data_IF_820049405622
#
_entry.id   IF_820049405622
#
_cell.length_a   1.000
_cell.length_b   1.000
_cell.length_c   1.000
_cell.angle_alpha   90.00
_cell.angle_beta   90.00
_cell.angle_gamma   90.00
#
_symmetry.space_group_name_H-M   'P 1'
#
loop_
_entity.id
_entity.type
_entity.pdbx_description
1 polymer ?
#
# COMPACT_ATOMS: atom_id res chain seq x y z
N UNK A 1 25.88 -20.54 -14.28
CA UNK A 1 26.58 -20.34 -15.76
C UNK A 1 26.52 -18.41 -15.98
N UNK A 2 25.16 -17.75 -15.79
CA UNK A 2 25.24 -16.36 -16.02
C UNK A 2 26.13 -15.36 -15.11
N UNK A 3 25.98 -15.91 -13.93
CA UNK A 3 27.00 -15.39 -12.50
C UNK A 3 28.54 -15.17 -12.73
N UNK A 4 29.11 -16.31 -13.59
CA UNK A 4 30.14 -16.70 -14.08
C UNK A 4 30.71 -15.41 -15.26
N UNK A 5 29.69 -15.40 -16.10
CA UNK A 5 29.62 -14.57 -17.26
C UNK A 5 29.68 -12.83 -17.10
N UNK A 6 28.87 -12.95 -16.00
CA UNK A 6 28.93 -11.07 -15.95
C UNK A 6 30.11 -10.97 -15.11
N UNK A 7 30.83 -11.63 -14.17
CA UNK A 7 31.77 -11.13 -12.98
C UNK A 7 33.10 -11.41 -12.95
N UNK A 8 33.60 -11.57 -14.34
CA UNK A 8 34.31 -11.49 -14.90
C UNK A 8 35.01 -10.85 -16.09
N UNK A 9 34.23 -9.31 -15.99
CA UNK A 9 34.80 -8.46 -17.18
C UNK A 9 35.64 -7.30 -15.70
N UNK A 10 37.11 -7.58 -16.30
CA UNK A 10 37.89 -6.28 -15.72
C UNK A 10 37.30 -5.15 -15.57
N UNK A 11 37.05 -4.34 -15.00
CA UNK A 11 36.31 -2.53 -14.32
C UNK A 11 37.31 -1.51 -16.02
N UNK A 12 38.51 -1.91 -16.56
CA UNK A 12 38.71 -1.19 -17.54
C UNK A 12 37.57 -1.81 -18.96
N UNK A 13 37.32 -3.10 -19.03
CA UNK A 13 36.59 -3.42 -19.83
C UNK A 13 34.79 -3.29 -20.02
N UNK A 14 34.49 -2.88 -18.71
CA UNK A 14 33.44 -3.00 -18.28
C UNK A 14 32.53 -1.83 -18.99
N UNK A 15 33.23 -0.26 -18.76
CA UNK A 15 32.85 1.12 -18.78
C UNK A 15 32.66 0.96 -20.54
N UNK A 16 33.09 0.27 -21.33
CA UNK A 16 33.13 0.17 -23.02
C UNK A 16 31.64 -0.94 -23.27
N UNK A 17 31.55 -1.89 -22.81
CA UNK A 17 30.34 -2.33 -23.11
C UNK A 17 29.41 -2.40 -22.33
N UNK A 18 29.38 -1.92 -21.17
CA UNK A 18 28.26 -1.39 -20.07
C UNK A 18 27.60 0.23 -20.73
N UNK A 19 28.27 0.95 -21.48
CA UNK A 19 27.91 2.00 -22.40
C UNK A 19 26.77 1.89 -23.17
N UNK A 20 26.87 0.90 -23.77
CA UNK A 20 25.92 0.19 -25.12
C UNK A 20 24.88 -0.48 -24.09
N UNK A 21 24.79 -1.60 -23.37
CA UNK A 21 24.10 -2.91 -23.00
C UNK A 21 23.56 -1.83 -22.16
N UNK A 22 23.94 -0.74 -20.79
CA UNK A 22 23.10 -0.08 -20.14
C UNK A 22 21.81 0.43 -21.09
N UNK A 23 21.75 0.93 -21.95
CA UNK A 23 20.94 1.85 -22.57
C UNK A 23 20.01 0.59 -23.18
N UNK A 24 20.07 -0.55 -23.33
CA UNK A 24 18.85 -1.69 -23.91
C UNK A 24 18.49 -1.90 -22.85
N UNK A 25 18.93 -2.29 -20.99
CA UNK A 25 18.69 -2.50 -20.11
C UNK A 25 17.48 -1.85 -19.86
N UNK A 26 18.49 -0.05 -19.30
CA UNK A 26 17.61 0.78 -18.97
C UNK A 26 16.00 1.16 -19.63
N UNK A 27 15.77 1.03 -21.10
CA UNK A 27 15.18 0.99 -22.09
C UNK A 27 13.93 -0.28 -21.28
N UNK A 28 14.30 -1.77 -21.43
CA UNK A 28 13.54 -2.97 -21.34
C UNK A 28 12.88 -2.61 -19.84
N UNK A 29 13.77 -2.44 -18.48
CA UNK A 29 13.41 -2.52 -17.51
C UNK A 29 12.51 -1.31 -16.82
N UNK A 30 13.12 0.07 -17.33
CA UNK A 30 11.94 1.38 -17.48
C UNK A 30 11.01 1.57 -16.37
N UNK A 31 10.04 0.48 -17.26
CA UNK A 31 8.54 0.66 -16.04
C UNK A 31 8.84 0.02 -14.97
N UNK A 32 9.51 -0.82 -14.67
CA UNK A 32 9.89 -1.32 -13.45
C UNK A 32 10.55 -0.75 -12.60
N UNK A 33 11.58 -0.19 -12.87
CA UNK A 33 12.08 0.63 -12.13
C UNK A 33 11.66 1.85 -11.83
N UNK A 34 10.45 2.70 -12.43
CA UNK A 34 9.48 3.97 -12.16
C UNK A 34 8.27 2.71 -11.36
N UNK A 35 7.84 1.93 -11.11
CA UNK A 35 7.04 1.62 -10.46
C UNK A 35 7.57 0.42 -9.19
N UNK A 36 8.76 0.36 -8.91
CA UNK A 36 9.81 0.18 -7.23
C UNK A 36 9.84 1.81 -6.94
N UNK A 37 9.49 2.08 -6.36
CA UNK A 37 10.09 3.47 -5.19
C UNK A 37 11.01 2.32 -4.71
N UNK A 38 12.55 2.57 -5.59
CA UNK A 38 13.64 2.02 -4.41
C UNK A 38 14.06 3.39 -3.87
N UNK A 39 14.36 3.30 -2.86
CA UNK A 39 15.05 4.18 -1.81
C UNK A 39 16.55 3.22 -1.22
N UNK A 40 17.56 4.35 -1.30
CA UNK A 40 19.06 4.52 -1.55
C UNK A 40 19.28 4.82 -0.23
N UNK A 41 19.32 3.46 1.39
CA UNK A 41 19.78 4.12 1.84
C UNK A 41 21.17 4.72 2.29
N UNK A 42 21.55 5.94 2.77
CA UNK A 42 22.23 6.87 2.59
C UNK A 42 23.83 6.59 3.27
N UNK A 43 23.88 4.90 4.12
CA UNK A 43 24.99 4.48 4.24
C UNK A 43 25.56 4.02 3.01
N UNK A 44 24.92 3.07 2.28
CA UNK A 44 25.15 2.50 1.01
C UNK A 44 25.77 2.96 0.19
N UNK A 45 25.44 4.10 -0.10
CA UNK A 45 25.88 5.63 -1.26
C UNK A 45 27.51 5.78 -0.26
N UNK A 46 26.93 6.18 0.98
CA UNK A 46 28.76 6.29 1.48
C UNK A 46 29.81 5.33 1.10
N UNK A 47 28.68 4.17 1.67
CA UNK A 47 29.95 3.01 1.72
C UNK A 47 30.50 2.97 -0.05
N UNK A 48 29.66 3.15 -1.18
CA UNK A 48 30.20 2.77 -2.30
C UNK A 48 30.81 3.84 -2.64
N UNK A 49 30.74 5.32 -2.77
CA UNK A 49 31.73 5.98 -2.26
C UNK A 49 32.87 5.72 -2.21
N UNK A 50 33.35 5.47 -0.57
CA UNK A 50 34.56 4.75 -0.11
C UNK A 50 35.14 3.89 -1.06
N UNK A 51 34.31 2.67 -1.08
CA UNK A 51 35.28 1.70 -2.18
C UNK A 51 35.28 2.28 -3.50
N UNK A 52 34.47 3.18 -4.07
CA UNK A 52 34.94 3.85 -5.69
C UNK A 52 36.19 4.40 -5.20
N UNK A 53 36.36 5.26 -4.49
CA UNK A 53 37.91 5.84 -4.36
C UNK A 53 38.93 5.44 -4.38
N UNK A 54 38.76 4.39 -3.21
CA UNK A 54 39.67 3.49 -3.01
C UNK A 54 40.44 2.46 -4.21
N UNK A 55 39.19 1.80 -4.95
CA UNK A 55 39.59 1.48 -6.13
C UNK A 55 39.82 2.16 -7.03
N UNK A 56 39.52 3.71 -7.31
CA UNK A 56 40.31 4.32 -8.16
C UNK A 56 41.41 4.65 -8.18
N UNK A 57 41.61 5.02 -6.80
CA UNK A 57 43.21 5.04 -6.05
C UNK A 57 44.23 4.02 -6.41
N UNK A 58 43.67 2.44 -6.37
CA UNK A 58 44.45 1.41 -6.58
C UNK A 58 44.72 1.00 -7.95
N UNK A 59 43.62 1.10 -8.79
CA UNK A 59 43.75 1.20 -10.06
C UNK A 59 44.65 1.99 -10.79
N UNK A 60 44.94 3.17 -10.40
CA UNK A 60 45.84 4.25 -10.54
C UNK A 60 47.33 3.84 -10.19
N UNK A 61 47.41 2.89 -9.32
CA UNK A 61 48.86 2.56 -9.04
C UNK A 61 48.75 0.77 -9.84
N UNK A 62 48.27 0.14 -9.76
CA UNK A 62 48.02 -1.08 -10.93
C UNK A 62 47.33 -0.76 -11.52
N UNK A 63 47.18 -0.61 -13.16
CA UNK A 63 45.92 -0.76 -14.19
C UNK A 63 45.07 -1.86 -14.11
N UNK A 64 46.09 -3.28 -13.46
CA UNK A 64 45.79 -4.97 -13.55
C UNK A 64 45.03 -5.02 -12.32
N UNK A 65 44.87 -4.24 -11.27
CA UNK A 65 44.35 -4.90 -10.42
C UNK A 65 42.93 -4.55 -10.17
N UNK A 66 42.02 -5.88 -9.73
CA UNK A 66 40.94 -6.27 -9.53
C UNK A 66 40.21 -6.43 -8.19
N UNK A 67 40.00 -4.72 -7.91
CA UNK A 67 39.16 -4.90 -6.26
C UNK A 67 38.00 -6.17 -5.95
N UNK A 68 37.20 -6.09 -7.28
CA UNK A 68 36.02 -7.32 -6.85
C UNK A 68 36.86 -8.62 -6.70
N UNK A 69 37.86 -9.27 -7.66
CA UNK A 69 38.74 -10.56 -7.16
C UNK A 69 39.29 -10.64 -6.00
N UNK A 70 40.07 -9.49 -5.31
CA UNK A 70 40.59 -9.17 -3.81
C UNK A 70 39.50 -9.19 -2.69
N UNK A 71 38.32 -8.87 -3.15
CA UNK A 71 37.17 -8.82 -2.14
C UNK A 71 36.54 -10.23 -2.09
N UNK A 72 36.61 -10.73 -2.90
CA UNK A 72 36.22 -12.38 -3.03
C UNK A 72 36.35 -13.14 -1.89
N UNK A 73 37.68 -13.68 -1.85
CA UNK A 73 38.02 -14.36 -0.33
C UNK A 73 37.09 -13.73 0.79
N UNK A 74 37.19 -12.88 1.12
CA UNK A 74 36.84 -12.03 2.25
C UNK A 74 34.88 -12.53 2.40
N UNK A 75 34.47 -12.44 1.44
CA UNK A 75 33.12 -12.30 1.16
C UNK A 75 32.43 -13.90 1.25
N UNK A 76 33.32 -14.48 0.86
CA UNK A 76 33.37 -16.02 0.78
C UNK A 76 33.47 -16.80 2.49
N UNK A 77 34.44 -16.13 3.07
CA UNK A 77 34.93 -16.35 4.45
C UNK A 77 33.93 -15.70 5.29
N UNK A 78 33.44 -14.50 5.26
CA UNK A 78 32.32 -14.22 6.13
C UNK A 78 30.68 -15.07 5.34
N UNK A 79 30.60 -15.64 4.38
CA UNK A 79 29.41 -16.25 4.10
C UNK A 79 29.92 -17.93 5.02
N UNK A 80 30.86 -18.26 4.75
CA UNK A 80 31.21 -19.77 5.37
C UNK A 80 31.17 -19.31 7.06
N UNK A 81 31.23 -18.32 8.07
CA UNK A 81 31.36 -17.85 9.23
C UNK A 81 29.93 -17.98 9.84
N UNK A 82 29.45 -16.92 8.59
CA UNK A 82 27.59 -17.18 9.11
C UNK A 82 27.08 -18.20 9.08
N UNK A 83 27.60 -19.19 7.79
CA UNK A 83 26.53 -20.34 7.66
C UNK A 83 27.10 -21.20 8.90
N UNK A 84 28.56 -21.06 9.78
CA UNK A 84 28.99 -22.15 10.27
C UNK A 84 28.34 -21.91 11.77
N UNK A 85 28.31 -20.58 12.43
CA UNK A 85 28.16 -20.11 13.37
C UNK A 85 25.71 -20.32 13.38
N UNK A 86 25.57 -19.99 12.29
CA UNK A 86 23.65 -19.94 12.06
C UNK A 86 23.31 -21.14 11.67
N UNK A 87 24.12 -22.35 11.60
CA UNK A 87 23.26 -23.39 11.13
C UNK A 87 22.04 -24.35 11.70
N UNK A 88 21.87 -23.37 12.75
CA UNK A 88 20.79 -23.87 13.64
C UNK A 88 19.70 -23.06 13.05
N UNK A 89 20.27 -21.30 13.16
CA UNK A 89 18.97 -20.47 12.60
C UNK A 89 18.69 -20.83 11.13
N UNK A 90 19.43 -21.17 10.46
CA UNK A 90 19.32 -21.65 8.96
C UNK A 90 18.05 -22.89 8.76
N UNK A 91 18.36 -24.07 9.84
CA UNK A 91 17.62 -24.82 9.66
C UNK A 91 16.06 -24.95 10.39
N UNK A 92 15.91 -23.86 11.26
CA UNK A 92 14.87 -23.58 11.78
C UNK A 92 14.02 -22.55 10.85
N UNK A 93 15.04 -21.29 10.10
CA UNK A 93 14.29 -20.40 9.35
C UNK A 93 13.76 -21.37 7.98
N UNK A 94 14.68 -22.57 7.68
CA UNK A 94 14.29 -23.54 6.72
C UNK A 94 12.58 -24.12 6.96
N UNK A 95 12.42 -24.72 8.10
CA UNK A 95 11.41 -25.27 8.42
C UNK A 95 10.20 -24.39 8.93
N UNK A 96 10.42 -23.45 9.35
CA UNK A 96 9.48 -22.32 9.12
C UNK A 96 9.11 -21.60 7.63
N UNK A 97 9.82 -21.93 6.85
CA UNK A 97 9.68 -21.61 5.19
C UNK A 97 9.24 -23.13 4.99
N UNK A 98 9.05 -24.34 5.30
CA UNK A 98 8.12 -25.19 4.91
C UNK A 98 7.37 -25.35 5.49
N UNK A 99 6.73 -24.99 6.65
CA UNK A 99 5.64 -25.27 7.45
C UNK A 99 5.01 -24.33 6.83
N UNK A 100 5.32 -22.95 6.56
CA UNK A 100 4.44 -22.12 5.70
C UNK A 100 3.82 -22.75 4.45
N UNK A 101 5.16 -23.48 3.56
CA UNK A 101 4.94 -23.62 1.93
C UNK A 101 3.58 -24.96 2.66
N UNK A 102 4.05 -25.68 3.30
CA UNK A 102 3.01 -26.83 3.76
C UNK A 102 1.56 -26.22 4.14
N UNK A 103 1.43 -25.38 4.51
CA UNK A 103 -0.06 -24.43 5.25
C UNK A 103 -0.20 -23.94 3.96
N UNK A 104 -0.09 -23.53 2.86
CA UNK A 104 -0.65 -22.82 1.59
C UNK A 104 -1.51 -24.08 1.02
N UNK A 105 -1.12 -24.97 0.85
CA UNK A 105 -1.92 -25.70 -0.03
C UNK A 105 -3.93 -26.07 0.65
N UNK A 106 -3.41 -26.26 1.83
CA UNK A 106 -4.91 -26.30 2.50
C UNK A 106 -5.47 -25.51 2.63
N UNK A 107 -4.96 -24.03 2.35
CA UNK A 107 -5.72 -22.65 1.77
C UNK A 107 -6.39 -22.26 0.49
N UNK A 108 -5.40 -22.90 -0.11
CA UNK A 108 -6.03 -23.44 -1.40
C UNK A 108 -6.94 -24.03 -2.04
N UNK A 109 -7.03 -25.52 -0.97
CA UNK A 109 -8.30 -26.15 -1.34
C UNK A 109 -9.69 -25.89 -0.69
N UNK A 110 -9.26 -25.00 0.64
CA UNK A 110 -10.27 -24.15 0.98
C UNK A 110 -11.17 -23.44 0.24
N UNK A 111 -10.52 -22.56 -0.43
CA UNK A 111 -10.67 -21.51 -1.70
C UNK A 111 -11.40 -22.12 -2.80
N UNK A 112 -11.04 -23.11 -3.80
CA UNK A 112 -11.33 -23.83 -4.34
C UNK A 112 -12.77 -24.94 -4.18
N UNK A 113 -12.81 -25.17 -2.75
CA UNK A 113 -13.86 -25.84 -2.30
C UNK A 113 -14.98 -25.28 -2.30
N UNK A 114 -14.78 -23.95 -1.48
CA UNK A 114 -15.68 -22.95 -1.56
C UNK A 114 -15.85 -22.45 -2.87
N UNK A 115 -15.42 -22.24 -3.70
CA UNK A 115 -15.71 -21.70 -5.38
C UNK A 115 -16.46 -22.78 -5.92
N UNK A 116 -16.09 -23.72 -5.95
CA UNK A 116 -17.04 -25.63 -6.41
C UNK A 116 -18.14 -25.82 -5.74
N UNK A 117 -18.57 -25.44 -4.53
CA UNK A 117 -19.89 -25.21 -3.77
C UNK A 117 -20.63 -23.79 -4.16
N UNK A 118 -20.39 -23.08 -4.88
CA UNK A 118 -21.20 -21.95 -4.89
C UNK A 118 -21.43 -20.61 -4.02
N UNK A 119 -20.52 -21.17 -2.96
CA UNK A 119 -20.79 -20.35 -2.04
C UNK A 119 -19.90 -19.67 -1.30
N UNK A 120 -18.82 -19.35 -2.53
CA UNK A 120 -17.94 -17.97 -2.66
C UNK A 120 -19.56 -16.95 -2.68
N UNK A 121 -20.09 -16.77 -1.81
CA UNK A 121 -20.32 -15.06 -1.23
C UNK A 121 -19.21 -14.76 -1.64
N UNK A 122 -18.98 -14.18 -2.86
CA UNK A 122 -18.28 -12.72 -3.31
C UNK A 122 -19.10 -11.80 -2.35
N UNK A 123 -18.75 -12.00 -0.81
CA UNK A 123 -18.09 -10.60 0.06
C UNK A 123 -16.58 -9.99 -1.17
N UNK A 124 -17.13 -9.38 -2.27
CA UNK A 124 -16.85 -8.30 -2.38
C UNK A 124 -16.93 -7.85 -1.11
N UNK A 125 -15.66 -7.16 -0.42
CA UNK A 125 -15.37 -5.95 0.27
C UNK A 125 -16.00 -5.07 -0.72
N UNK A 126 -17.23 -4.84 -0.70
CA UNK A 126 -18.19 -4.45 -1.25
C UNK A 126 -17.07 -2.85 -0.98
N UNK A 127 -16.23 -2.70 -2.01
CA UNK A 127 -15.18 -1.34 -1.93
C UNK A 127 -15.11 -0.53 -0.75
N UNK A 128 -14.57 -0.12 -0.02
CA UNK A 128 -15.17 0.91 1.55
C UNK A 128 -15.91 1.76 0.96
N UNK A 129 -15.68 2.55 0.06
CA UNK A 129 -16.30 2.95 -1.11
C UNK A 129 -17.75 3.19 -1.22
N UNK A 130 -18.50 1.88 -1.20
CA UNK A 130 -19.54 1.52 -1.59
C UNK A 130 -20.34 1.41 -0.27
N UNK A 131 -20.22 1.01 0.71
CA UNK A 131 -20.71 0.99 2.14
C UNK A 131 -20.43 2.62 2.33
N UNK A 132 -19.43 3.35 2.32
CA UNK A 132 -19.71 4.53 2.59
C UNK A 132 -20.69 5.44 1.89
N UNK A 133 -20.81 4.89 0.94
CA UNK A 133 -21.80 5.80 -0.24
C UNK A 133 -22.90 5.73 0.06
N UNK A 134 -23.37 4.31 0.43
CA UNK A 134 -24.79 3.53 1.36
C UNK A 134 -25.29 4.56 2.59
N UNK A 135 -24.12 4.71 3.32
CA UNK A 135 -24.14 5.52 4.91
C UNK A 135 -24.42 6.97 4.55
N UNK A 136 -23.65 7.62 2.85
CA UNK A 136 -23.84 8.96 3.12
C UNK A 136 -25.17 9.30 2.47
N UNK A 137 -25.70 8.02 1.85
CA UNK A 137 -27.21 7.93 1.37
C UNK A 137 -28.59 7.82 2.30
N UNK A 138 -28.50 7.04 3.49
CA UNK A 138 -29.04 6.90 4.19
C UNK A 138 -29.15 7.91 5.27
N UNK A 139 -28.08 9.20 5.48
CA UNK A 139 -27.96 10.12 6.20
C UNK A 139 -28.55 11.22 5.41
N UNK A 140 -28.30 11.44 3.88
CA UNK A 140 -29.13 12.30 3.58
C UNK A 140 -30.39 12.35 3.09
N UNK A 141 -31.43 11.35 3.40
CA UNK A 141 -32.77 10.52 3.42
C UNK A 141 -32.89 10.41 4.43
N UNK A 142 -32.85 10.91 5.24
CA UNK A 142 -33.02 11.20 6.96
C UNK A 142 -33.53 12.66 6.98
N UNK A 143 -32.16 13.19 6.86
CA UNK A 143 -32.48 14.42 6.58
C UNK A 143 -33.51 15.13 6.08
N UNK A 144 -33.71 14.59 4.19
CA UNK A 144 -34.77 14.93 3.91
C UNK A 144 -36.25 14.61 4.50
N UNK A 145 -36.54 13.54 5.20
CA UNK A 145 -37.77 13.35 6.21
C UNK A 145 -38.13 14.41 7.24
N UNK A 146 -37.01 14.89 7.80
CA UNK A 146 -36.99 16.34 8.88
C UNK A 146 -37.70 17.20 8.31
N UNK A 147 -37.17 17.54 7.23
CA UNK A 147 -37.31 19.24 6.23
C UNK A 147 -38.88 18.93 5.71
N UNK A 148 -39.05 17.80 5.55
CA UNK A 148 -40.45 17.58 4.54
C UNK A 148 -41.78 17.95 6.25
N UNK A 149 -41.07 17.16 7.00
CA UNK A 149 -42.08 17.21 8.56
C UNK A 149 -42.35 18.44 8.93
N UNK A 150 -40.94 19.25 8.60
CA UNK A 150 -41.06 20.39 9.17
C UNK A 150 -41.36 21.59 8.34
N UNK A 151 -41.34 21.65 6.88
CA UNK A 151 -42.23 22.50 5.71
C UNK A 151 -43.60 22.13 6.15
N UNK A 152 -44.01 20.77 6.02
CA UNK A 152 -45.53 20.25 6.69
C UNK A 152 -46.11 20.75 7.53
N UNK A 153 -45.14 20.92 9.10
CA UNK A 153 -46.09 21.38 10.17
C UNK A 153 -45.84 22.85 9.88
N UNK A 154 -44.82 24.00 9.08
CA UNK A 154 -45.03 25.28 9.03
C UNK A 154 -46.46 25.82 8.19
N UNK A 155 -46.87 24.93 7.20
CA UNK A 155 -47.69 25.25 6.37
C UNK A 155 -49.46 24.64 7.05
N UNK A 156 -49.17 23.61 7.98
CA UNK A 156 -50.45 23.58 8.89
C UNK A 156 -50.20 24.80 9.72
N UNK A 157 -49.28 25.43 10.71
CA UNK A 157 -49.25 26.61 11.45
C UNK A 157 -50.10 27.91 11.00
N UNK A 158 -49.51 28.37 9.14
CA UNK A 158 -49.41 29.15 8.69
C UNK A 158 -51.33 29.08 8.60
N UNK A 159 -51.54 28.12 7.92
CA UNK A 159 -53.46 27.97 7.46
C UNK A 159 -54.00 27.93 8.75
N UNK A 160 -53.32 27.24 9.83
CA UNK A 160 -54.56 27.36 11.42
C UNK A 160 -54.47 28.94 12.01
N UNK A 161 -53.57 29.72 11.89
CA UNK A 161 -53.47 31.13 11.81
C UNK A 161 -54.22 32.25 11.48
N UNK A 162 -54.03 32.16 9.88
CA UNK A 162 -55.09 32.48 9.09
C UNK A 162 -56.73 32.02 9.15
N UNK A 163 -56.74 30.94 9.93
CA UNK A 163 -58.23 30.53 9.89
C UNK A 163 -59.15 30.48 11.50
N UNK A 164 -58.32 30.59 11.95
CA UNK A 164 -58.74 30.71 13.46
C UNK A 164 -58.96 32.22 14.63
N UNK A 165 -60.37 32.41 15.77
CA UNK A 165 -60.25 33.79 16.14
C UNK A 165 -59.28 33.95 17.05
N UNK A 166 -58.62 33.09 17.35
CA UNK A 166 -57.55 32.86 18.35
C UNK A 166 -56.27 32.31 17.74
N UNK A 167 -55.33 33.28 17.61
CA UNK A 167 -54.19 33.94 17.66
C UNK A 167 -52.96 33.55 17.90
N UNK A 168 -53.44 33.34 19.75
CA UNK A 168 -52.50 32.35 20.26
C UNK A 168 -51.69 31.04 19.84
N UNK A 169 -52.64 29.90 19.36
CA UNK A 169 -52.41 28.75 19.02
C UNK A 169 -51.62 28.76 17.79
N UNK A 170 -51.57 29.09 16.59
CA UNK A 170 -50.82 29.82 15.56
C UNK A 170 -49.31 29.97 15.91
N UNK A 171 -49.49 30.95 16.52
CA UNK A 171 -47.85 31.06 17.36
C UNK A 171 -46.98 30.14 17.75
N UNK A 172 -47.82 29.16 18.82
CA UNK A 172 -46.86 28.37 19.24
C UNK A 172 -46.76 27.08 18.29
N UNK A 173 -48.03 26.34 17.12
CA UNK A 173 -47.35 25.78 16.51
C UNK A 173 -46.07 25.97 15.29
N UNK A 174 -46.00 27.06 15.25
CA UNK A 174 -45.13 28.03 14.62
C UNK A 174 -43.49 27.72 15.18
N UNK A 175 -43.91 28.34 16.57
CA UNK A 175 -42.96 27.90 17.57
C UNK A 175 -42.05 26.49 17.33
N UNK A 176 -42.86 25.77 17.45
CA UNK A 176 -42.75 24.08 17.54
C UNK A 176 -42.17 23.68 16.12
N UNK A 177 -42.31 24.21 15.25
CA UNK A 177 -42.04 23.98 13.75
C UNK A 177 -40.33 24.44 13.78
N UNK A 178 -39.98 25.23 14.06
CA UNK A 178 -38.56 26.06 14.29
C UNK A 178 -37.85 25.10 15.44
N UNK A 179 -38.52 24.50 16.29
CA UNK A 179 -38.05 23.94 17.36
C UNK A 179 -37.76 22.12 16.78
N UNK A 180 -38.64 21.72 16.18
CA UNK A 180 -38.70 20.73 15.47
C UNK A 180 -37.63 20.24 14.09
N UNK A 181 -37.70 21.47 13.37
CA UNK A 181 -36.62 21.63 12.10
C UNK A 181 -34.94 21.88 13.03
N UNK A 182 -34.89 22.36 13.86
CA UNK A 182 -33.61 22.76 14.92
C UNK A 182 -32.77 21.75 15.28
N UNK A 183 -33.85 20.80 16.11
CA UNK A 183 -33.83 19.39 16.74
C UNK A 183 -33.48 18.55 15.51
N UNK A 184 -34.56 18.28 14.35
CA UNK A 184 -33.91 17.48 13.45
C UNK A 184 -32.50 17.37 12.57
N UNK A 185 -32.12 18.64 12.68
CA UNK A 185 -30.49 19.40 12.30
C UNK A 185 -29.52 19.38 13.28
N UNK A 186 -29.98 19.15 14.67
CA UNK A 186 -28.94 18.68 15.79
C UNK A 186 -28.65 17.14 16.15
N UNK A 187 -29.07 16.38 15.66
CA UNK A 187 -29.18 15.27 15.75
C UNK A 187 -28.34 13.91 14.76
N UNK A 188 -28.19 15.26 13.41
CA UNK A 188 -27.54 14.58 12.38
C UNK A 188 -25.82 14.69 12.43
N UNK A 189 -24.87 15.66 13.61
CA UNK A 189 -23.72 15.98 13.51
C UNK A 189 -23.57 14.81 14.74
#
# INVERSE_FOLDING_TARGET
>A
DVFQRTWGVKMGQVRDMAATEMNYFVREYRDLIYEAPFQFPVDLLFSLRAIGILSGMATNLDPNFDPWAEIMPFAQRMAQDELQKNWQGWLREAVVLAQTFLKLPTQIDRILTDFERGNVIVQTALAPSARKSIERLEKSVNRLSWVVLAVGLLVAGTTVNTGGDDGSLGGWLMGLSVVVLVWGLLKEW
#
